data_IF_596763934023
#
_entry.id   IF_596763934023
#
_cell.length_a   1.000
_cell.length_b   1.000
_cell.length_c   1.000
_cell.angle_alpha   90.00
_cell.angle_beta   90.00
_cell.angle_gamma   90.00
#
_symmetry.space_group_name_H-M   'P 1'
#
loop_
_entity.id
_entity.type
_entity.pdbx_description
1 polymer ?
#
# COMPACT_ATOMS: atom_id res chain seq x y z
N UNK A 1 -14.54 10.42 -10.89
CA UNK A 1 -13.92 10.40 -12.14
C UNK A 1 -12.56 9.65 -11.74
N UNK A 2 -11.68 9.37 -13.02
CA UNK A 2 -10.49 8.39 -12.05
C UNK A 2 -9.51 8.95 -12.51
N UNK A 3 -7.96 9.00 -11.48
CA UNK A 3 -6.75 9.16 -11.68
C UNK A 3 -6.08 9.13 -12.69
N UNK A 4 -7.11 8.03 -13.69
CA UNK A 4 -6.26 7.19 -14.80
C UNK A 4 -5.82 8.48 -16.10
N UNK A 5 -6.02 9.24 -15.99
CA UNK A 5 -6.11 10.16 -16.98
C UNK A 5 -5.79 11.96 -16.71
N UNK A 6 -6.13 11.98 -15.34
CA UNK A 6 -5.75 13.71 -14.80
C UNK A 6 -5.15 13.07 -13.38
N UNK A 7 -3.70 13.54 -13.28
CA UNK A 7 -3.42 13.19 -11.83
C UNK A 7 -4.26 14.02 -10.85
N UNK A 8 -4.79 13.85 -10.04
CA UNK A 8 -5.38 14.30 -9.14
C UNK A 8 -4.39 14.95 -8.00
N UNK A 9 -4.25 16.04 -8.51
CA UNK A 9 -2.85 16.73 -7.43
C UNK A 9 -3.29 16.99 -5.80
N UNK A 10 -2.95 15.93 -4.92
CA UNK A 10 -3.16 15.93 -3.71
C UNK A 10 -4.16 14.05 -3.30
N UNK A 11 -3.92 13.78 -4.11
CA UNK A 11 -4.72 12.31 -4.16
C UNK A 11 -3.62 11.37 -3.23
N UNK A 12 -2.18 11.67 -3.23
CA UNK A 12 -1.18 10.94 -2.85
C UNK A 12 -1.03 11.07 -1.44
N UNK A 13 -1.45 12.08 -1.34
CA UNK A 13 -1.60 13.43 0.27
C UNK A 13 -2.88 12.02 1.29
N UNK A 14 -3.86 12.00 0.59
CA UNK A 14 -5.11 11.57 1.54
C UNK A 14 -5.24 10.53 2.24
N UNK A 15 -4.93 10.78 3.64
CA UNK A 15 -4.98 8.94 4.17
C UNK A 15 -6.68 9.17 4.29
N UNK A 16 -7.56 9.54 4.30
CA UNK A 16 -9.13 9.20 4.70
C UNK A 16 -9.49 9.02 3.54
N UNK A 17 -8.86 9.57 2.31
CA UNK A 17 -9.66 9.08 0.59
C UNK A 17 -9.10 7.22 0.85
N UNK A 18 -8.35 7.09 1.23
CA UNK A 18 -7.45 5.54 1.37
C UNK A 18 -8.73 4.65 1.54
N UNK A 19 -8.90 5.45 2.88
CA UNK A 19 -9.89 4.65 3.68
C UNK A 19 -11.45 4.53 3.60
N UNK A 20 -11.55 5.39 3.24
CA UNK A 20 -13.06 5.89 2.13
C UNK A 20 -13.14 5.07 1.27
N UNK A 21 -12.45 5.07 -0.05
CA UNK A 21 -12.77 4.18 -1.27
C UNK A 21 -12.67 2.15 -0.56
N UNK A 22 -11.81 2.30 0.25
CA UNK A 22 -12.00 0.63 0.90
C UNK A 22 -13.20 0.53 1.76
N UNK A 23 -13.59 1.45 1.96
CA UNK A 23 -15.29 0.97 2.74
C UNK A 23 -16.30 1.03 1.82
N UNK A 24 -16.68 2.11 0.94
CA UNK A 24 -17.15 2.28 0.11
C UNK A 24 -17.16 1.22 -1.29
N UNK A 25 -16.16 0.31 -1.10
CA UNK A 25 -16.15 -0.64 -2.17
C UNK A 25 -16.39 -1.77 -1.29
N UNK A 26 -16.87 -1.67 0.12
CA UNK A 26 -17.24 -3.10 0.88
C UNK A 26 -15.76 -3.63 0.77
N UNK A 27 -14.76 -3.30 0.96
CA UNK A 27 -13.69 -3.78 1.66
C UNK A 27 -13.67 -5.01 2.82
N UNK A 28 -13.49 -6.58 2.79
CA UNK A 28 -13.51 -7.10 3.61
C UNK A 28 -11.83 -8.36 3.91
N UNK A 29 -12.20 -8.67 4.86
CA UNK A 29 -10.73 -9.60 5.62
C UNK A 29 -10.67 -10.90 4.34
N UNK A 30 -12.07 -10.87 3.88
CA UNK A 30 -11.83 -12.13 2.69
C UNK A 30 -10.62 -11.70 1.76
N UNK A 31 -10.83 -10.43 1.47
CA UNK A 31 -10.23 -10.01 0.01
C UNK A 31 -8.60 -9.49 0.36
N UNK A 32 -8.11 -8.81 -0.21
CA UNK A 32 -6.28 -9.18 -0.16
C UNK A 32 -6.44 -7.59 -1.02
N UNK A 33 -5.29 -7.13 -0.39
CA UNK A 33 -5.12 -5.92 -0.49
C UNK A 33 -3.39 -5.58 -1.00
N UNK A 34 -3.13 -5.37 -2.40
CA UNK A 34 -1.81 -5.00 -3.11
C UNK A 34 -1.66 -3.35 -3.52
N UNK A 35 -0.74 -2.84 -2.03
CA UNK A 35 -0.42 -1.15 -2.17
C UNK A 35 1.18 -1.54 -3.29
N UNK A 36 0.80 -0.46 -3.83
CA UNK A 36 2.02 -0.17 -4.80
C UNK A 36 2.64 1.14 -4.73
N UNK A 37 4.10 0.81 -4.36
CA UNK A 37 4.57 2.28 -4.93
C UNK A 37 5.91 2.33 -4.89
N UNK A 38 6.43 3.43 -5.66
CA UNK A 38 7.72 3.49 -6.23
C UNK A 38 8.61 3.45 -5.07
N UNK A 39 8.90 4.83 -4.26
CA UNK A 39 9.27 4.67 -2.64
C UNK A 39 8.48 3.97 -1.67
N UNK A 40 7.72 3.82 -1.58
CA UNK A 40 6.65 2.95 -0.79
C UNK A 40 6.32 3.60 0.46
N UNK A 41 6.93 4.98 0.56
CA UNK A 41 6.03 5.70 1.47
C UNK A 41 5.38 6.79 1.32
N UNK A 42 4.40 6.58 -0.27
CA UNK A 42 2.85 7.41 -0.73
C UNK A 42 1.79 7.41 0.76
N UNK A 43 2.13 8.36 1.45
CA UNK A 43 0.60 8.52 2.38
C UNK A 43 -0.83 7.70 2.18
N UNK A 44 -1.22 7.65 0.78
CA UNK A 44 -2.29 7.15 0.78
C UNK A 44 -2.28 5.62 0.43
N UNK A 45 -0.74 5.27 0.49
CA UNK A 45 -0.74 3.32 -0.22
C UNK A 45 -0.39 3.16 1.56
N UNK A 46 0.19 3.92 2.54
CA UNK A 46 0.54 3.31 3.62
C UNK A 46 -0.48 3.21 4.40
N UNK A 47 -1.59 4.10 4.67
CA UNK A 47 -2.86 4.47 5.34
C UNK A 47 -3.87 2.99 4.86
N UNK A 48 -4.21 3.19 3.46
CA UNK A 48 -4.60 1.65 2.97
C UNK A 48 -4.01 0.65 3.52
N UNK A 49 -3.28 0.07 3.50
CA UNK A 49 -2.27 -1.04 4.23
C UNK A 49 -2.77 -1.38 5.45
N UNK A 50 -2.53 -0.27 6.11
CA UNK A 50 -2.42 0.03 7.44
C UNK A 50 -3.89 -0.68 7.95
N UNK A 51 -4.34 0.00 7.53
CA UNK A 51 -6.28 -0.08 7.89
C UNK A 51 -6.59 -1.65 7.33
N UNK A 52 -6.22 -1.68 6.28
CA UNK A 52 -6.71 -3.10 5.78
C UNK A 52 -6.12 -4.57 6.98
N UNK A 53 -4.81 -4.22 7.13
CA UNK A 53 -4.05 -5.27 8.22
C UNK A 53 -4.81 -4.60 9.32
N UNK A 54 -4.62 -3.77 9.85
CA UNK A 54 -5.29 -3.65 11.60
C UNK A 54 -6.61 -3.03 12.00
N UNK A 55 -7.30 -2.67 10.91
CA UNK A 55 -8.48 -2.88 11.35
C UNK A 55 -9.51 -3.23 10.17
N UNK A 56 -9.38 -4.13 9.73
CA UNK A 56 -10.26 -5.31 8.55
C UNK A 56 -9.51 -6.34 8.56
N UNK A 57 -7.94 -6.67 9.35
CA UNK A 57 -7.78 -8.35 9.67
C UNK A 57 -7.62 -9.29 8.23
N UNK A 58 -7.55 -8.13 6.74
CA UNK A 58 -7.70 -8.27 5.72
C UNK A 58 -5.69 -9.04 5.17
N UNK A 59 -5.43 -9.94 4.91
CA UNK A 59 -4.07 -10.26 3.52
C UNK A 59 -3.85 -8.97 3.01
N UNK A 60 -2.15 -8.69 3.12
CA UNK A 60 -1.63 -7.32 2.36
C UNK A 60 -0.12 -7.63 1.40
N UNK A 61 -0.06 -7.26 0.92
CA UNK A 61 0.93 -7.22 0.03
C UNK A 61 1.30 -6.16 -0.23
N UNK A 62 2.71 -5.73 -0.38
CA UNK A 62 3.43 -4.33 -0.95
C UNK A 62 4.53 -4.81 -2.37
N UNK A 63 4.37 -3.80 -3.02
CA UNK A 63 5.51 -4.00 -3.88
C UNK A 63 5.97 -2.23 -4.05
N UNK A 64 7.64 -2.16 -3.62
CA UNK A 64 8.16 -1.31 -3.67
C UNK A 64 9.73 -0.93 -4.15
N UNK A 65 9.97 -0.26 -4.73
CA UNK A 65 11.63 -0.35 -5.85
C UNK A 65 12.63 -0.22 -4.69
N UNK A 66 11.97 0.27 -3.48
CA UNK A 66 13.46 0.51 -2.24
C UNK A 66 12.75 -0.84 -1.21
N UNK A 67 14.13 -1.28 -0.97
CA UNK A 67 13.74 -1.98 0.00
C UNK A 67 13.40 -1.19 1.39
N UNK A 68 13.16 -2.03 2.71
CA UNK A 68 12.41 -1.53 3.99
C UNK A 68 12.01 -0.25 3.65
N UNK A 69 10.95 -0.76 2.56
CA UNK A 69 9.75 0.98 2.54
C UNK A 69 9.01 0.62 3.44
N UNK A 70 8.25 1.80 4.01
CA UNK A 70 7.41 1.80 5.11
C UNK A 70 6.38 0.84 4.77
N UNK A 71 5.27 0.84 3.19
CA UNK A 71 5.03 -0.24 3.10
C UNK A 71 5.15 -1.59 2.65
N UNK A 72 6.34 -1.80 2.82
CA UNK A 72 7.36 -3.79 2.86
C UNK A 72 7.02 -3.97 4.30
N UNK A 73 7.54 -2.72 5.22
CA UNK A 73 7.24 -3.60 7.03
C UNK A 73 6.12 -3.70 7.88
N UNK A 74 4.92 -2.76 7.13
CA UNK A 74 3.28 -2.65 7.17
C UNK A 74 2.62 -4.23 6.97
N UNK A 75 3.36 -4.79 5.14
CA UNK A 75 2.37 -5.60 4.15
C UNK A 75 2.98 -7.30 4.90
N UNK A 76 1.72 -8.21 4.86
CA UNK A 76 2.33 -9.38 5.17
C UNK A 76 3.09 -10.16 4.24
N UNK A 77 2.73 -9.82 3.41
CA UNK A 77 3.90 -10.47 1.93
C UNK A 77 4.54 -9.22 1.16
N UNK A 78 6.24 -8.89 1.15
CA UNK A 78 6.52 -7.74 0.76
C UNK A 78 7.55 -8.55 -0.84
N UNK A 79 7.67 -7.67 -1.80
CA UNK A 79 8.61 -8.35 -2.75
C UNK A 79 9.60 -8.14 -2.53
N UNK A 80 10.69 -9.14 -2.62
CA UNK A 80 12.02 -9.28 -1.96
C UNK A 80 12.86 -8.00 -2.14
N UNK A 81 13.71 -7.91 -1.61
CA UNK A 81 14.87 -7.23 -1.11
C UNK A 81 15.58 -7.67 -1.87
N UNK A 82 15.81 -6.57 -3.63
CA UNK A 82 17.63 -6.66 -3.70
C UNK A 82 18.39 -6.99 -2.37
N UNK A 83 18.74 -7.99 -2.49
CA UNK A 83 19.95 -7.42 -1.52
C UNK A 83 21.31 -7.03 -2.30
N UNK A 84 21.90 -5.97 -1.56
CA UNK A 84 22.82 -5.46 -1.87
C UNK A 84 23.20 -7.05 -1.23
N UNK A 85 23.75 -7.65 -1.89
CA UNK A 85 24.56 -9.20 -1.70
C UNK A 85 26.02 -8.78 -0.88
N UNK A 86 26.46 -8.88 0.14
CA UNK A 86 27.40 -8.87 0.61
C UNK A 86 28.14 -10.41 -0.23
N UNK A 87 28.59 -10.23 -1.21
CA UNK A 87 29.34 -11.87 -1.85
C UNK A 87 29.95 -12.05 -0.75
N UNK A 88 29.39 -13.24 -0.15
CA UNK A 88 30.35 -14.27 0.15
C UNK A 88 30.70 -14.90 -0.56
#
# INVERSE_FOLDING_TARGET
>A
MTALTNAVEGAEDSVTEAITELDELGFCDKDVLVGIGCLGTHPYVVAALDYAKNSIKSSTIAISCNPNSAISMIADVANPRRSSDPKS
#
